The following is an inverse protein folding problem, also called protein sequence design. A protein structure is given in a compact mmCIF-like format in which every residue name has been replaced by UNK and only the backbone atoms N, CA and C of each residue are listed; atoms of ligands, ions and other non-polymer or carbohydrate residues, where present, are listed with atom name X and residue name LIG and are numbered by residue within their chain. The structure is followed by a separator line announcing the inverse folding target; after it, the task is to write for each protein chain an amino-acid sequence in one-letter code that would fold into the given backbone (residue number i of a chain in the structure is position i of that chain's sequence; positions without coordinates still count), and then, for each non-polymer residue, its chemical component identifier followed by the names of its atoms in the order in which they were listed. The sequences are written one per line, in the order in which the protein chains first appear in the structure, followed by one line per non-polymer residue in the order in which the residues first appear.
data_IF_060592936698
#
_entry.id   IF_060592936698
#
_cell.length_a   1.000
_cell.length_b   1.000
_cell.length_c   1.000
_cell.angle_alpha   90.00
_cell.angle_beta   90.00
_cell.angle_gamma   90.00
#
_symmetry.space_group_name_H-M   'P 1'
#
loop_
_entity.id
_entity.type
_entity.pdbx_description
1 polymer ?
#
# COMPACT_ATOMS: atom_id res chain seq x y z
N UNK A 1 0.41 -4.64 16.35
CA UNK A 1 -0.37 -4.65 15.51
C UNK A 1 -0.65 -3.68 15.37
N UNK A 2 -0.39 -2.27 14.47
CA UNK A 2 -1.60 -1.42 14.19
C UNK A 2 -2.75 -1.07 13.46
N UNK A 3 -3.63 -0.54 14.40
CA UNK A 3 -5.08 -0.64 13.42
C UNK A 3 -5.43 -0.13 12.97
N UNK A 4 -4.55 1.68 13.06
CA UNK A 4 -4.85 2.90 12.16
C UNK A 4 -4.02 2.60 10.93
N UNK A 5 -5.04 3.23 9.73
CA UNK A 5 -4.71 3.10 8.45
C UNK A 5 -4.30 1.88 8.02
N UNK A 6 -5.20 0.52 7.98
CA UNK A 6 -5.46 -0.14 7.70
C UNK A 6 -5.57 -0.38 6.38
N UNK A 7 -5.23 -0.89 5.37
CA UNK A 7 -6.03 -1.37 3.97
C UNK A 7 -7.22 -2.26 3.98
N UNK A 8 -8.32 -1.97 3.03
CA UNK A 8 -8.99 -3.16 2.85
C UNK A 8 -8.84 -4.87 2.32
N UNK A 9 -8.75 -5.80 3.00
CA UNK A 9 -8.11 -7.01 2.76
C UNK A 9 -7.89 -7.18 1.12
N UNK A 10 -9.07 -6.66 0.29
CA UNK A 10 -8.52 -7.00 -1.26
C UNK A 10 -7.52 -6.54 -1.37
N UNK A 11 -6.68 -5.71 -0.96
CA UNK A 11 -4.95 -5.21 -0.99
C UNK A 11 -3.99 -6.12 -0.38
N UNK A 12 -4.57 -7.13 0.28
CA UNK A 12 -3.28 -7.65 0.64
C UNK A 12 -2.80 -9.04 -0.30
N UNK A 13 -1.85 -8.73 -0.19
CA UNK A 13 -0.71 -9.40 -0.75
C UNK A 13 -0.60 -8.64 -2.45
N UNK A 14 -0.74 -7.85 -2.23
CA UNK A 14 -0.61 -6.89 -4.29
C UNK A 14 0.72 -5.88 -3.52
N UNK A 15 1.22 -6.06 -5.09
CA UNK A 15 2.50 -5.47 -5.03
C UNK A 15 2.16 -3.73 -5.73
N UNK A 16 2.82 -2.89 -5.89
CA UNK A 16 2.32 -1.92 -6.48
C UNK A 16 3.41 -0.43 -6.11
N UNK A 17 3.11 0.81 -6.73
CA UNK A 17 4.20 2.21 -7.32
C UNK A 17 3.75 2.78 -6.15
N UNK A 18 5.04 3.39 -5.06
CA UNK A 18 4.70 4.61 -4.09
C UNK A 18 4.61 6.02 -5.04
N UNK A 19 3.36 6.67 -5.05
CA UNK A 19 3.24 8.01 -5.90
C UNK A 19 3.48 9.23 -4.93
N UNK A 20 3.25 8.82 -3.60
CA UNK A 20 3.71 10.40 -2.20
C UNK A 20 3.94 9.22 -1.37
N UNK A 21 5.08 10.33 -0.32
CA UNK A 21 4.68 9.54 1.02
C UNK A 21 4.93 11.07 1.44
N UNK A 22 3.70 10.96 3.02
CA UNK A 22 3.68 11.70 3.59
C UNK A 22 4.34 11.24 5.03
N UNK A 23 4.06 12.04 6.34
CA UNK A 23 5.01 12.28 7.53
C UNK A 23 4.40 10.36 8.07
N UNK A 24 3.14 9.72 7.64
CA UNK A 24 2.62 8.71 8.14
C UNK A 24 2.52 7.66 7.36
N UNK A 25 1.68 7.61 6.71
CA UNK A 25 0.98 7.29 5.50
C UNK A 25 1.79 7.26 3.93
N UNK A 26 1.46 6.31 2.92
CA UNK A 26 2.10 6.42 1.95
C UNK A 26 0.67 6.46 0.32
N UNK A 27 0.59 7.15 -0.41
CA UNK A 27 -0.18 6.51 -1.35
C UNK A 27 0.52 5.85 -2.57
N UNK A 28 0.19 4.89 -2.50
CA UNK A 28 0.58 3.56 -3.42
C UNK A 28 -0.38 3.38 -4.90
N UNK A 29 0.29 3.47 -6.25
CA UNK A 29 -1.06 3.47 -7.60
C UNK A 29 -0.90 1.77 -7.58
N UNK A 30 -1.62 0.75 -7.20
CA UNK A 30 -1.63 -0.94 -7.38
C UNK A 30 -2.84 -1.22 -8.16
N UNK A 31 -2.43 -2.25 -8.81
CA UNK A 31 -3.45 -2.95 -10.19
C UNK A 31 -3.94 -4.27 -9.50
N UNK A 32 -5.65 -3.89 -9.43
CA UNK A 32 -6.60 -4.91 -9.09
C UNK A 32 -7.52 -5.32 -10.59
N UNK A 33 -6.47 -6.58 -10.66
CA UNK A 33 -6.58 -7.36 -12.05
C UNK A 33 -6.41 -5.79 -13.46
N UNK A 34 -7.07 -5.75 -14.07
CA UNK A 34 -7.13 -4.89 -15.49
C UNK A 34 -7.50 -3.34 -14.97
N UNK A 35 -7.70 -2.85 -13.23
CA UNK A 35 -7.55 -1.69 -13.18
C UNK A 35 -7.01 -0.88 -12.29
N UNK A 36 -6.18 0.08 -12.63
CA UNK A 36 -5.42 1.13 -10.98
C UNK A 36 -6.27 1.22 -10.43
N UNK A 37 -6.17 1.60 -9.08
CA UNK A 37 -6.30 1.91 -7.77
C UNK A 37 -5.28 2.73 -7.29
N UNK A 38 -5.57 3.75 -6.55
CA UNK A 38 -4.80 4.21 -5.15
C UNK A 38 -5.24 4.18 -3.74
N UNK A 39 -4.66 3.30 -3.20
CA UNK A 39 -4.01 3.22 -2.04
C UNK A 39 -3.50 4.13 -1.28
N UNK A 40 -3.79 4.39 0.25
CA UNK A 40 -3.77 5.29 1.22
C UNK A 40 -3.51 3.97 2.17
N UNK A 41 -2.37 3.64 2.93
CA UNK A 41 -1.95 3.25 3.84
C UNK A 41 -0.24 3.50 4.65
N UNK A 42 -0.53 3.12 5.89
CA UNK A 42 1.44 3.65 6.96
C UNK A 42 1.80 2.27 6.55
N UNK A 43 2.90 2.80 6.67
CA UNK A 43 4.28 2.22 6.21
C UNK A 43 4.11 0.85 7.47
N UNK A 44 3.89 0.60 8.58
CA UNK A 44 3.70 -1.13 9.43
C UNK A 44 2.63 -1.78 8.49
N UNK A 45 2.23 -1.44 7.35
CA UNK A 45 1.39 -2.11 6.49
C UNK A 45 1.79 -2.62 4.94
N UNK A 46 3.12 -2.25 4.87
CA UNK A 46 3.31 -2.38 3.64
C UNK A 46 5.05 -2.78 3.99
N UNK A 47 5.56 -3.32 3.33
CA UNK A 47 6.43 -3.63 3.47
C UNK A 47 7.78 -3.81 1.64
N UNK A 48 8.90 -2.99 1.53
CA UNK A 48 9.90 -2.95 0.59
C UNK A 48 9.68 -4.26 -0.74
N UNK A 49 9.37 -4.03 -1.34
CA UNK A 49 9.34 -5.63 -2.41
C UNK A 49 10.80 -5.50 -3.00
N UNK A 50 11.45 -7.12 -3.38
CA UNK A 50 12.54 -7.75 -3.64
C UNK A 50 13.65 -7.04 -3.76
N UNK A 51 13.59 -6.56 -2.25
CA UNK A 51 14.96 -6.51 -0.96
C UNK A 51 14.79 -7.21 0.07
N UNK A 52 16.28 -8.48 0.52
CA UNK A 52 16.76 -9.24 1.20
C UNK A 52 17.23 -8.29 2.25
#
# INVERSE_FOLDING_TARGET
RQHKGLPHRRYHGKVGTVSKVGRRSVTLNIKLGNKEKTLITRLDHIKPFGVN
#
